data_IF_659245877706
#
_entry.id   IF_659245877706
#
_cell.length_a   1.000
_cell.length_b   1.000
_cell.length_c   1.000
_cell.angle_alpha   90.00
_cell.angle_beta   90.00
_cell.angle_gamma   90.00
#
_symmetry.space_group_name_H-M   'P 1'
#
loop_
_entity.id
_entity.type
_entity.pdbx_description
1 polymer ?
#
# COMPACT_ATOMS: atom_id res chain seq x y z
N UNK A 1 21.91 -16.02 -2.37
CA UNK A 1 22.22 -16.63 -1.32
C UNK A 1 22.19 -16.41 -0.02
N UNK A 2 22.77 -14.98 0.33
CA UNK A 2 23.10 -14.56 1.65
C UNK A 2 22.18 -14.30 2.61
N UNK A 3 20.73 -14.31 2.50
CA UNK A 3 19.89 -13.80 3.50
C UNK A 3 19.33 -15.19 4.00
N UNK A 4 19.54 -16.47 3.52
CA UNK A 4 19.02 -17.54 4.49
C UNK A 4 20.01 -17.91 5.57
N UNK A 5 21.39 -17.74 5.11
CA UNK A 5 22.42 -17.68 6.39
C UNK A 5 22.67 -16.78 7.15
N UNK A 6 21.78 -15.09 6.89
CA UNK A 6 21.96 -14.40 7.75
C UNK A 6 21.26 -14.88 8.88
N UNK A 7 21.91 -14.73 10.37
CA UNK A 7 21.50 -15.24 11.66
C UNK A 7 20.82 -13.85 12.54
N UNK A 8 20.82 -12.63 12.01
CA UNK A 8 20.56 -11.51 12.17
C UNK A 8 18.79 -11.24 11.76
N UNK A 9 19.09 -11.45 10.18
CA UNK A 9 17.80 -11.38 9.89
C UNK A 9 16.98 -12.16 9.88
N UNK A 10 17.23 -13.65 10.46
CA UNK A 10 16.67 -14.80 10.94
C UNK A 10 16.09 -14.27 12.44
N UNK A 11 16.70 -13.92 13.07
CA UNK A 11 16.00 -13.73 14.62
C UNK A 11 15.17 -12.63 14.58
N UNK A 12 15.19 -11.81 13.57
CA UNK A 12 14.38 -10.27 13.61
C UNK A 12 12.96 -10.45 13.18
N UNK A 13 12.81 -11.73 11.71
CA UNK A 13 11.71 -12.36 11.40
C UNK A 13 11.32 -13.48 12.65
N UNK A 14 11.92 -13.99 13.16
CA UNK A 14 11.35 -15.14 14.20
C UNK A 14 10.40 -14.39 15.16
N UNK A 15 10.69 -13.41 15.60
CA UNK A 15 10.51 -12.52 16.86
C UNK A 15 9.24 -11.44 16.36
N UNK A 16 9.61 -11.19 14.98
CA UNK A 16 8.10 -10.49 14.19
C UNK A 16 6.61 -11.57 14.11
N UNK A 17 7.33 -12.58 13.39
CA UNK A 17 6.25 -13.66 12.91
C UNK A 17 5.48 -14.28 14.41
N UNK A 18 6.19 -14.39 15.92
CA UNK A 18 5.50 -14.40 17.04
C UNK A 18 4.64 -13.28 17.08
N UNK A 19 5.32 -11.91 17.02
CA UNK A 19 4.54 -11.05 17.60
C UNK A 19 3.24 -10.97 16.60
N UNK A 20 3.28 -11.22 15.36
CA UNK A 20 2.45 -10.72 14.55
C UNK A 20 1.19 -11.49 14.25
N UNK A 21 1.77 -12.95 15.10
CA UNK A 21 0.63 -14.43 15.35
C UNK A 21 -0.18 -13.78 16.42
N UNK A 22 0.33 -13.65 17.46
CA UNK A 22 -0.32 -13.62 18.72
C UNK A 22 -1.03 -12.25 19.10
N UNK A 23 -0.81 -10.80 17.81
CA UNK A 23 -1.75 -9.71 18.00
C UNK A 23 -2.95 -9.88 17.27
N UNK A 24 -2.65 -10.62 16.21
CA UNK A 24 -4.04 -11.14 15.03
C UNK A 24 -4.47 -12.13 16.02
N UNK A 25 -4.13 -12.74 16.84
CA UNK A 25 -5.38 -14.30 17.81
C UNK A 25 -5.42 -13.51 18.80
N UNK A 26 -5.12 -12.26 19.82
CA UNK A 26 -5.89 -11.35 20.54
C UNK A 26 -6.96 -10.56 20.27
N UNK A 27 -6.78 -10.11 18.89
CA UNK A 27 -7.48 -8.96 18.19
C UNK A 27 -8.94 -9.95 17.57
N UNK A 28 -9.06 -11.36 16.73
CA UNK A 28 -9.61 -11.72 16.92
C UNK A 28 -10.58 -12.39 18.39
N UNK A 29 -10.32 -12.91 19.33
CA UNK A 29 -10.46 -13.49 20.20
C UNK A 29 -11.15 -12.32 20.81
N UNK A 30 -11.08 -10.86 20.80
CA UNK A 30 -11.50 -9.63 20.58
C UNK A 30 -12.87 -9.26 20.15
N UNK A 31 -12.68 -9.75 18.90
CA UNK A 31 -13.77 -9.11 18.40
C UNK A 31 -13.81 -10.44 17.01
N UNK A 32 -14.67 -11.67 17.69
CA UNK A 32 -14.47 -12.61 17.33
C UNK A 32 -16.02 -12.62 15.64
N UNK A 33 -16.54 -11.40 15.99
CA UNK A 33 -17.25 -10.75 14.76
C UNK A 33 -16.84 -10.60 13.70
N UNK A 34 -15.20 -10.25 13.60
CA UNK A 34 -14.04 -10.11 12.65
C UNK A 34 -14.04 -11.19 11.39
N UNK A 35 -14.30 -12.51 12.07
CA UNK A 35 -14.22 -13.78 11.47
C UNK A 35 -15.32 -13.79 10.25
N UNK A 36 -16.43 -13.72 10.88
CA UNK A 36 -17.48 -13.61 9.59
C UNK A 36 -17.85 -12.24 9.18
N UNK A 37 -16.80 -11.60 9.41
CA UNK A 37 -16.65 -10.06 8.53
C UNK A 37 -16.29 -10.67 7.75
N UNK A 38 -15.10 -11.45 7.78
CA UNK A 38 -14.09 -11.66 6.45
C UNK A 38 -14.69 -12.28 5.34
N UNK A 39 -15.57 -13.11 5.29
CA UNK A 39 -16.19 -14.16 4.57
C UNK A 39 -17.21 -13.20 3.90
N UNK A 40 -18.09 -11.73 4.28
CA UNK A 40 -18.63 -10.89 4.36
C UNK A 40 -17.69 -10.54 2.91
N UNK A 41 -16.85 -9.92 3.48
CA UNK A 41 -15.70 -9.00 2.67
C UNK A 41 -15.33 -9.84 1.09
N UNK A 42 -15.08 -11.08 1.49
CA UNK A 42 -14.78 -11.76 0.36
C UNK A 42 -16.10 -12.19 -0.60
N UNK A 43 -17.29 -12.16 -0.21
CA UNK A 43 -17.89 -12.20 -1.31
C UNK A 43 -17.93 -10.26 -1.70
N UNK A 44 -17.41 -9.25 -1.20
CA UNK A 44 -17.90 -8.07 -1.34
C UNK A 44 -16.68 -7.85 -2.65
N UNK A 45 -15.58 -8.64 -2.96
CA UNK A 45 -14.25 -8.42 -3.09
C UNK A 45 -14.59 -9.06 -4.45
N UNK A 46 -14.92 -9.98 -4.70
CA UNK A 46 -15.60 -11.19 -5.67
C UNK A 46 -16.28 -10.25 -6.47
N UNK A 47 -17.65 -9.91 -5.46
CA UNK A 47 -18.70 -8.84 -6.85
C UNK A 47 -17.84 -6.97 -7.00
N UNK A 48 -16.91 -7.01 -6.45
CA UNK A 48 -16.47 -5.57 -7.10
C UNK A 48 -15.48 -6.16 -7.82
N UNK A 49 -14.71 -7.16 -8.04
CA UNK A 49 -13.64 -7.25 -9.00
C UNK A 49 -14.08 -7.47 -10.58
N UNK A 50 -15.46 -8.42 -10.56
CA UNK A 50 -16.41 -8.63 -11.69
C UNK A 50 -17.35 -7.24 -12.43
N UNK A 51 -17.13 -6.35 -11.53
CA UNK A 51 -17.41 -4.50 -11.53
C UNK A 51 -16.54 -3.88 -11.87
N UNK A 52 -15.68 -3.82 -11.60
CA UNK A 52 -14.46 -3.11 -11.53
C UNK A 52 -14.40 -1.94 -12.53
N UNK A 53 -14.89 -1.81 -13.78
CA UNK A 53 -14.57 -1.33 -14.76
C UNK A 53 -15.58 0.08 -14.33
N UNK A 54 -17.11 -0.29 -14.54
CA UNK A 54 -18.21 -0.01 -13.75
C UNK A 54 -18.16 0.46 -12.96
N UNK A 55 -17.94 0.44 -11.27
CA UNK A 55 -17.48 0.77 -9.61
C UNK A 55 -16.47 2.29 -10.08
N UNK A 56 -15.56 1.63 -11.31
CA UNK A 56 -14.54 3.23 -11.69
C UNK A 56 -15.38 4.19 -12.21
N UNK A 57 -15.79 4.52 -12.68
CA UNK A 57 -16.61 4.95 -13.41
C UNK A 57 -17.45 5.77 -12.38
N UNK A 58 -18.29 4.69 -11.54
CA UNK A 58 -19.42 5.55 -10.55
C UNK A 58 -18.15 6.48 -9.60
N UNK A 59 -17.21 5.96 -9.26
CA UNK A 59 -16.58 6.38 -8.39
C UNK A 59 -15.96 7.52 -8.89
N UNK A 60 -15.26 7.68 -10.42
CA UNK A 60 -14.94 9.33 -10.88
C UNK A 60 -16.32 10.26 -10.83
N UNK A 61 -17.33 9.95 -10.85
CA UNK A 61 -18.63 10.75 -10.87
C UNK A 61 -19.16 11.29 -10.09
N UNK A 62 -18.83 10.66 -9.03
CA UNK A 62 -19.15 10.91 -7.50
C UNK A 62 -18.26 11.38 -6.92
N UNK A 63 -16.96 11.53 -7.31
CA UNK A 63 -15.61 12.36 -6.81
C UNK A 63 -15.79 13.55 -7.53
N UNK A 64 -16.13 14.03 -8.74
CA UNK A 64 -16.68 15.18 -9.28
C UNK A 64 -17.81 16.17 -8.94
N UNK A 65 -18.84 15.76 -8.54
CA UNK A 65 -20.13 15.63 -8.08
C UNK A 65 -19.55 16.42 -6.75
N UNK A 66 -18.55 15.85 -5.91
CA UNK A 66 -17.81 16.55 -4.54
C UNK A 66 -16.92 17.42 -5.12
N UNK A 67 -16.93 17.86 -6.09
CA UNK A 67 -15.82 18.98 -6.75
C UNK A 67 -14.34 18.57 -6.44
N UNK A 68 -13.89 16.93 -6.39
CA UNK A 68 -12.80 16.44 -7.06
C UNK A 68 -12.50 16.30 -8.36
N UNK A 69 -11.35 15.95 -9.01
CA UNK A 69 -10.98 15.76 -10.60
C UNK A 69 -10.99 13.88 -10.20
N UNK A 70 -11.01 13.47 -11.01
CA UNK A 70 -11.11 11.67 -11.33
C UNK A 70 -10.56 11.55 -12.94
N UNK A 71 -9.64 10.75 -12.70
CA UNK A 71 -8.89 10.10 -13.88
C UNK A 71 -8.60 8.84 -13.69
N UNK A 72 -8.92 7.88 -14.81
CA UNK A 72 -8.86 6.42 -15.34
C UNK A 72 -7.87 6.30 -16.01
N UNK A 73 -6.50 5.98 -15.91
CA UNK A 73 -5.34 5.56 -16.50
C UNK A 73 -5.72 3.57 -16.24
N UNK A 74 -5.66 3.81 -17.64
CA UNK A 74 -5.21 2.20 -18.75
C UNK A 74 -3.59 1.50 -18.05
N UNK A 75 -2.46 2.47 -18.23
CA UNK A 75 -1.58 1.73 -17.72
C UNK A 75 -0.46 2.76 -17.37
N UNK A 76 0.47 2.08 -16.57
CA UNK A 76 1.49 2.65 -15.75
C UNK A 76 1.92 4.35 -16.62
N UNK A 77 2.16 4.41 -17.86
CA UNK A 77 2.42 5.71 -18.50
C UNK A 77 1.47 6.98 -17.94
N UNK A 78 0.62 6.15 -18.48
CA UNK A 78 -0.72 7.22 -18.16
C UNK A 78 -0.55 7.84 -17.23
N UNK A 79 -0.48 6.92 -16.09
CA UNK A 79 -0.80 7.44 -14.85
C UNK A 79 -0.12 8.39 -14.40
N UNK A 80 1.59 7.98 -15.02
CA UNK A 80 2.83 8.64 -14.71
C UNK A 80 2.54 10.35 -15.25
N UNK A 81 2.30 10.22 -16.33
CA UNK A 81 1.79 11.60 -17.15
C UNK A 81 1.05 12.60 -16.95
N UNK A 82 -0.23 11.76 -16.23
CA UNK A 82 -1.36 12.65 -15.39
C UNK A 82 -0.40 13.11 -14.17
N UNK A 83 -0.09 12.64 -13.00
CA UNK A 83 0.58 13.07 -12.19
C UNK A 83 1.61 14.16 -12.67
N UNK A 84 2.43 14.01 -13.29
CA UNK A 84 3.59 14.96 -13.67
C UNK A 84 2.80 16.60 -13.98
N UNK A 85 1.82 15.63 -14.95
CA UNK A 85 0.82 17.29 -15.59
C UNK A 85 0.33 18.30 -14.23
N UNK A 86 0.06 17.46 -13.56
CA UNK A 86 -0.48 17.87 -12.39
C UNK A 86 -0.13 18.59 -11.44
N UNK A 87 1.15 18.23 -10.82
CA UNK A 87 2.29 18.05 -10.19
C UNK A 87 3.73 19.61 -10.75
N UNK A 88 3.91 19.16 -12.18
CA UNK A 88 4.82 20.17 -12.44
C UNK A 88 6.25 19.69 -12.29
N UNK A 89 6.89 21.01 -12.03
CA UNK A 89 8.59 21.02 -11.74
C UNK A 89 8.73 21.67 -10.97
N UNK A 90 10.29 21.23 -9.81
CA UNK A 90 10.70 22.23 -9.14
C UNK A 90 9.52 22.34 -7.72
N UNK A 91 8.64 21.32 -7.56
CA UNK A 91 7.81 21.21 -6.02
C UNK A 91 8.18 20.32 -5.28
N UNK A 92 7.79 20.47 -4.02
CA UNK A 92 8.63 19.87 -2.73
C UNK A 92 6.81 18.80 -2.76
N UNK A 93 7.09 17.22 -2.37
CA UNK A 93 6.55 17.03 -2.33
C UNK A 93 6.05 15.89 -1.07
N UNK A 94 5.37 15.83 -0.44
CA UNK A 94 5.28 14.47 0.78
C UNK A 94 4.26 13.09 -0.14
N UNK A 95 4.95 12.37 0.12
CA UNK A 95 4.12 10.82 0.15
C UNK A 95 4.20 10.21 0.53
N UNK A 96 2.71 9.52 0.81
CA UNK A 96 2.12 8.39 2.08
C UNK A 96 2.94 7.50 1.39
N UNK A 97 3.05 6.17 2.28
CA UNK A 97 3.56 4.88 1.56
C UNK A 97 1.83 4.05 0.58
N UNK A 98 2.41 3.31 -0.71
CA UNK A 98 0.95 3.12 -1.56
C UNK A 98 1.88 1.72 -2.13
N UNK A 99 1.40 0.97 -2.32
CA UNK A 99 1.81 -0.16 -3.12
C UNK A 99 1.73 0.27 -4.63
N UNK A 100 0.55 0.80 -5.03
CA UNK A 100 0.00 1.37 -6.54
C UNK A 100 1.33 2.00 -6.96
N UNK A 101 1.76 2.98 -6.07
CA UNK A 101 2.88 4.09 -6.69
C UNK A 101 4.47 3.40 -6.68
N UNK A 102 4.36 2.26 -5.93
CA UNK A 102 5.77 1.61 -6.04
C UNK A 102 5.80 0.50 -7.36
N UNK A 103 4.62 0.20 -7.88
CA UNK A 103 4.04 -0.37 -8.82
C UNK A 103 4.51 -0.03 -10.18
N UNK A 104 4.73 1.60 -10.05
CA UNK A 104 5.01 2.72 -11.72
C UNK A 104 6.17 3.49 -11.15
N UNK A 105 6.77 3.34 -10.10
CA UNK A 105 8.10 4.01 -9.49
C UNK A 105 8.05 5.55 -9.99
N UNK A 106 6.75 5.74 -9.23
CA UNK A 106 6.35 6.83 -9.13
C UNK A 106 7.38 8.15 -8.47
N UNK A 107 7.78 7.78 -7.66
CA UNK A 107 8.76 8.71 -6.92
C UNK A 107 10.25 8.89 -8.02
N UNK A 108 10.52 7.84 -8.37
CA UNK A 108 11.57 8.17 -9.17
C UNK A 108 11.43 9.05 -10.37
N UNK A 109 10.28 8.75 -10.75
CA UNK A 109 9.77 9.71 -12.16
C UNK A 109 9.83 11.00 -11.58
N UNK A 110 8.73 10.85 -10.59
CA UNK A 110 9.28 12.72 -9.98
C UNK A 110 10.23 13.43 -9.79
N UNK A 111 11.10 12.94 -9.20
CA UNK A 111 12.49 13.03 -9.12
C UNK A 111 13.54 13.53 -10.32
N UNK A 112 12.92 12.59 -11.11
CA UNK A 112 13.89 12.77 -12.60
C UNK A 112 13.39 14.03 -13.05
N UNK A 113 11.94 14.38 -12.79
CA UNK A 113 11.28 15.44 -13.15
C UNK A 113 11.98 17.14 -12.67
N UNK A 114 13.04 16.88 -11.24
CA UNK A 114 13.31 17.96 -10.83
C UNK A 114 12.62 18.37 -9.70
N UNK A 115 11.69 17.51 -9.24
CA UNK A 115 10.67 17.90 -7.69
C UNK A 115 11.75 16.61 -6.96
N UNK A 116 11.58 17.61 -4.86
CA UNK A 116 11.94 16.67 -4.54
C UNK A 116 10.92 15.58 -3.83
N UNK A 117 11.16 14.71 -3.53
CA UNK A 117 9.93 14.02 -3.18
C UNK A 117 10.55 13.39 -1.49
N UNK A 118 9.22 13.50 -0.54
CA UNK A 118 9.59 12.43 0.65
C UNK A 118 8.76 11.40 0.82
N UNK A 119 9.21 10.21 0.96
CA UNK A 119 8.08 9.28 1.69
C UNK A 119 7.98 9.46 3.28
N UNK A 120 6.72 9.55 3.65
CA UNK A 120 6.45 10.00 4.89
C UNK A 120 6.23 9.28 5.83
N UNK A 121 6.30 7.89 5.88
CA UNK A 121 6.16 6.45 6.17
C UNK A 121 7.72 6.10 6.58
N UNK A 122 8.07 6.41 8.29
CA UNK A 122 9.30 6.43 8.45
C UNK A 122 9.94 5.16 8.05
N UNK A 123 9.16 3.84 7.94
CA UNK A 123 9.69 2.60 7.50
C UNK A 123 10.53 2.82 5.67
N UNK A 124 9.30 3.70 5.01
CA UNK A 124 10.07 3.85 3.64
C UNK A 124 10.98 5.20 3.78
N UNK A 125 10.65 5.87 4.67
CA UNK A 125 12.13 7.15 4.34
C UNK A 125 13.23 6.21 4.94
N UNK A 126 13.65 5.54 5.68
CA UNK A 126 14.46 5.13 5.89
C UNK A 126 15.03 4.36 4.99
N UNK A 127 14.08 3.29 3.72
CA UNK A 127 14.71 2.56 2.90
C UNK A 127 15.04 3.61 1.60
N UNK A 128 14.12 4.54 1.43
CA UNK A 128 14.67 5.70 0.54
C UNK A 128 15.97 6.52 0.47
N UNK A 129 16.19 6.92 1.88
CA UNK A 129 17.58 7.17 2.57
C UNK A 129 18.71 6.29 2.52
N UNK A 130 18.50 5.32 2.20
CA UNK A 130 19.53 4.16 2.25
C UNK A 130 19.51 3.81 0.71
N UNK A 131 18.86 3.89 -0.47
CA UNK A 131 18.67 3.32 -1.65
C UNK A 131 17.89 2.09 -1.93
N UNK A 132 17.73 1.49 -0.60
CA UNK A 132 17.84 0.02 -0.62
C UNK A 132 15.98 -0.66 -0.49
N UNK A 133 15.96 -1.57 -0.98
CA UNK A 133 14.77 -3.08 -1.76
C UNK A 133 14.20 -2.67 -0.04
N UNK A 134 12.03 -2.42 -0.10
CA UNK A 134 11.98 -2.34 1.20
C UNK A 134 11.50 -3.73 1.50
N UNK A 135 11.70 -4.52 2.86
CA UNK A 135 11.14 -6.06 3.28
C UNK A 135 9.82 -6.38 3.46
N UNK A 136 9.37 -6.04 3.40
CA UNK A 136 8.11 -6.26 3.95
C UNK A 136 6.82 -5.19 3.61
N UNK A 137 5.43 -5.55 3.12
CA UNK A 137 4.90 -4.63 2.43
C UNK A 137 3.97 -3.49 4.12
N UNK A 138 4.09 -4.15 5.00
CA UNK A 138 3.59 -3.12 6.57
C UNK A 138 5.36 -2.57 6.86
N UNK A 139 6.43 -3.17 6.67
CA UNK A 139 7.29 -3.07 7.66
C UNK A 139 8.70 -2.71 6.83
N UNK A 140 8.61 -2.09 5.96
CA UNK A 140 9.66 -1.63 4.77
C UNK A 140 11.08 -2.39 5.37
N UNK A 141 11.49 -1.58 6.23
CA UNK A 141 12.76 -1.45 7.18
C UNK A 141 13.16 -2.46 8.36
N UNK A 142 12.07 -3.09 8.29
CA UNK A 142 12.28 -4.61 9.08
C UNK A 142 14.17 -4.98 9.04
N UNK A 143 14.50 -5.04 8.42
CA UNK A 143 15.88 -5.74 8.59
C UNK A 143 16.80 -4.85 8.72
N UNK A 144 16.41 -3.53 8.91
CA UNK A 144 17.52 -2.31 9.02
C UNK A 144 17.55 -2.35 10.90
N UNK A 145 19.11 -2.59 10.90
CA UNK A 145 19.25 -2.31 13.00
C UNK A 145 19.18 -0.92 13.21
N UNK A 146 18.67 -1.00 14.25
CA UNK A 146 18.87 0.52 15.03
C UNK A 146 20.49 1.05 15.08
N UNK A 147 21.23 0.88 15.02
CA UNK A 147 22.78 1.10 14.79
C UNK A 147 22.82 1.94 13.50
N UNK A 148 22.44 1.06 12.28
CA UNK A 148 22.21 1.85 11.16
C UNK A 148 21.67 2.74 10.69
N UNK A 149 20.31 2.76 11.76
CA UNK A 149 19.15 3.78 12.03
C UNK A 149 20.12 5.31 12.84
N UNK A 150 20.47 5.07 13.28
CA UNK A 150 21.12 6.15 14.05
C UNK A 150 22.13 6.79 13.47
N UNK A 151 23.27 6.00 12.25
CA UNK A 151 23.91 6.13 11.24
C UNK A 151 23.68 6.89 10.47
N UNK A 152 22.63 6.48 9.68
CA UNK A 152 21.77 7.19 8.38
C UNK A 152 21.69 8.57 8.94
N UNK A 153 20.73 8.41 9.96
CA UNK A 153 20.21 9.69 10.45
C UNK A 153 21.22 10.59 10.77
N UNK A 154 22.34 10.74 11.49
CA UNK A 154 23.17 11.56 11.87
C UNK A 154 23.55 11.92 10.58
N UNK A 155 24.08 11.22 9.54
CA UNK A 155 24.14 11.65 7.39
C UNK A 155 22.97 12.86 7.08
N UNK A 156 22.07 12.68 7.56
CA UNK A 156 20.81 12.93 6.45
C UNK A 156 19.97 13.93 7.70
N UNK A 157 20.20 14.16 8.74
CA UNK A 157 19.60 15.25 9.54
C UNK A 157 20.44 16.15 9.63
N UNK A 158 21.63 16.29 10.01
CA UNK A 158 23.05 16.81 10.51
C UNK A 158 22.98 17.02 12.06
N UNK A 159 22.38 15.66 12.85
CA UNK A 159 22.51 15.83 14.18
C UNK A 159 23.41 14.80 14.52
N UNK A 160 24.03 14.47 15.41
CA UNK A 160 24.53 13.49 15.96
C UNK A 160 23.84 12.66 17.11
N UNK A 161 23.76 11.18 16.34
CA UNK A 161 23.22 10.02 16.85
C UNK A 161 24.16 9.02 17.29
N UNK A 162 24.07 8.33 18.82
CA UNK A 162 25.09 7.33 19.38
C UNK A 162 24.11 6.11 18.27
N UNK A 163 25.25 4.97 18.60
CA UNK A 163 24.75 3.90 17.95
C UNK A 163 24.05 3.27 19.08
N UNK A 164 23.97 3.49 20.71
CA UNK A 164 22.87 3.10 21.41
C UNK A 164 21.56 3.49 21.35
N UNK A 165 21.66 4.56 20.76
CA UNK A 165 20.41 5.87 20.86
C UNK A 165 19.04 4.82 21.34
N UNK A 166 18.05 5.45 21.97
CA UNK A 166 17.27 4.87 21.95
C UNK A 166 15.96 5.03 20.76
N UNK A 167 15.37 3.95 20.17
CA UNK A 167 14.39 4.37 18.89
C UNK A 167 13.43 5.20 19.46
N UNK A 168 12.62 5.63 20.45
CA UNK A 168 12.01 6.58 20.81
C UNK A 168 12.86 7.97 20.22
N UNK A 169 14.06 8.11 20.67
CA UNK A 169 14.83 9.59 19.86
C UNK A 169 15.31 9.38 18.76
N UNK A 170 15.19 8.60 17.97
CA UNK A 170 15.58 8.54 16.35
C UNK A 170 13.87 8.54 15.49
N UNK A 171 13.05 8.17 16.12
CA UNK A 171 11.70 8.32 15.57
C UNK A 171 11.44 9.84 15.52
N UNK A 172 11.87 10.36 16.56
CA UNK A 172 11.22 11.59 17.51
C UNK A 172 12.02 12.25 16.54
N UNK A 173 13.11 12.68 15.78
CA UNK A 173 13.83 13.52 15.29
C UNK A 173 13.55 13.29 14.01
N UNK A 174 13.08 12.00 13.09
CA UNK A 174 12.48 11.95 11.72
C UNK A 174 11.30 12.45 11.69
N UNK A 175 10.47 12.99 12.59
CA UNK A 175 9.38 12.95 13.15
C UNK A 175 9.47 14.56 12.82
N UNK A 176 10.47 15.17 13.51
CA UNK A 176 10.85 16.82 13.84
C UNK A 176 11.23 17.24 11.93
N UNK A 177 12.11 15.92 11.54
CA UNK A 177 12.31 16.67 10.36
C UNK A 177 10.88 16.65 9.35
N UNK A 178 10.81 15.66 9.13
CA UNK A 178 9.14 15.53 8.40
C UNK A 178 8.31 16.52 8.52
N UNK A 179 7.85 17.05 9.82
CA UNK A 179 7.56 18.26 10.18
C UNK A 179 7.19 19.40 9.37
N UNK A 180 8.44 19.84 9.40
CA UNK A 180 8.70 20.97 8.21
C UNK A 180 8.31 20.46 6.75
N UNK A 181 8.69 19.58 5.88
CA UNK A 181 8.70 18.98 5.17
C UNK A 181 6.88 19.18 4.83
N UNK A 182 6.05 18.27 5.65
CA UNK A 182 4.56 18.57 5.34
C UNK A 182 3.88 19.78 5.18
N UNK A 183 4.15 20.70 5.82
CA UNK A 183 4.20 22.30 5.98
C UNK A 183 4.50 23.07 4.98
N UNK A 184 5.37 22.69 4.77
CA UNK A 184 6.20 23.50 2.93
C UNK A 184 5.76 23.00 1.60
N UNK A 185 5.41 21.46 1.85
CA UNK A 185 4.85 20.97 0.40
C UNK A 185 4.18 21.58 -0.42
N UNK A 186 4.14 21.68 -1.77
CA UNK A 186 3.11 22.03 -2.42
C UNK A 186 2.13 20.67 -2.82
N UNK A 187 2.67 19.63 -2.97
CA UNK A 187 1.56 18.39 -3.13
C UNK A 187 2.02 17.53 -2.21
N UNK A 188 0.58 17.02 -1.46
CA UNK A 188 0.45 15.78 -1.00
C UNK A 188 0.32 14.41 -1.89
N UNK A 189 0.47 13.23 -1.89
CA UNK A 189 0.23 12.20 -2.51
C UNK A 189 0.25 11.19 -1.63
N UNK A 190 -0.72 9.96 -1.74
CA UNK A 190 -1.50 9.23 -0.99
C UNK A 190 -2.05 7.67 -2.09
N UNK A 191 -1.97 6.76 -1.27
CA UNK A 191 -2.60 5.69 -1.91
C UNK A 191 -4.10 5.80 -0.92
N UNK A 192 -5.09 4.82 -0.81
CA UNK A 192 -5.82 4.53 -0.25
C UNK A 192 -6.08 2.78 -0.01
N UNK A 193 -6.71 2.54 1.11
CA UNK A 193 -6.29 1.16 1.34
C UNK A 193 -7.87 0.60 0.86
N UNK A 194 -9.14 1.15 0.45
CA UNK A 194 -10.65 0.91 0.03
C UNK A 194 -11.21 2.05 -0.20
N UNK A 195 -11.55 2.15 -1.41
CA UNK A 195 -12.71 3.23 -2.45
C UNK A 195 -13.72 3.08 -2.36
N UNK A 196 -15.39 3.52 -1.95
CA UNK A 196 -16.41 3.68 -2.02
C UNK A 196 -16.67 4.59 -3.18
N UNK A 197 -17.70 3.15 -4.29
CA UNK A 197 -17.72 4.21 -5.32
C UNK A 197 -18.88 4.91 -5.19
N UNK A 198 -19.83 4.60 -4.23
CA UNK A 198 -21.01 5.37 -4.15
C UNK A 198 -21.18 6.74 -3.58
N UNK A 199 -19.62 6.97 -3.67
CA UNK A 199 -19.49 8.30 -2.68
C UNK A 199 -17.80 9.07 -3.41
N UNK A 200 -17.46 8.27 -4.05
CA UNK A 200 -15.91 8.92 -4.26
C UNK A 200 -15.09 8.76 -3.05
N UNK A 201 -15.39 8.23 -1.84
CA UNK A 201 -14.47 8.71 -0.64
C UNK A 201 -13.64 7.01 -0.38
N UNK A 202 -12.24 7.87 -0.42
CA UNK A 202 -11.31 6.85 -0.16
C UNK A 202 -10.87 6.66 1.29
N UNK A 203 -10.83 5.23 1.99
CA UNK A 203 -10.32 5.11 3.45
C UNK A 203 -8.94 4.83 3.32
N UNK A 204 -8.29 5.47 4.32
CA UNK A 204 -6.97 5.39 4.70
C UNK A 204 -6.51 5.50 6.24
N UNK A 205 -6.00 3.76 6.60
CA UNK A 205 -5.66 3.23 7.35
C UNK A 205 -4.51 3.29 8.04
N UNK A 206 -3.93 4.35 9.10
CA UNK A 206 -2.72 4.34 9.62
C UNK A 206 -2.17 4.52 10.87
N UNK A 207 -1.15 4.57 11.30
CA UNK A 207 -0.67 4.76 12.80
C UNK A 207 0.21 5.81 13.33
N UNK A 208 0.88 6.43 12.26
CA UNK A 208 1.67 7.51 12.44
C UNK A 208 1.44 9.24 12.34
N UNK A 209 0.52 9.38 12.15
CA UNK A 209 -0.48 10.76 12.07
C UNK A 209 0.27 10.65 10.58
N UNK A 210 1.15 10.57 9.90
CA UNK A 210 2.04 11.27 8.51
C UNK A 210 1.22 11.14 7.26
N UNK A 211 0.04 10.15 7.46
CA UNK A 211 -0.71 10.16 5.64
C UNK A 211 -1.94 11.16 6.26
N UNK A 212 -2.42 11.38 7.46
CA UNK A 212 -3.08 12.49 7.50
C UNK A 212 -2.48 13.58 7.30
N UNK A 213 -1.32 14.09 7.70
CA UNK A 213 -0.85 15.54 7.31
C UNK A 213 -0.36 15.28 5.73
N UNK A 214 0.03 14.44 5.54
CA UNK A 214 0.09 14.05 3.85
C UNK A 214 -0.92 14.85 3.16
N UNK A 215 -1.97 14.08 3.50
CA UNK A 215 -3.25 14.21 2.87
C UNK A 215 -4.46 15.50 3.41
N UNK A 216 -3.77 16.36 4.19
CA UNK A 216 -4.39 17.05 4.71
C UNK A 216 -3.67 18.68 5.20
N UNK A 217 -2.19 18.61 4.90
CA UNK A 217 -1.72 20.11 5.02
C UNK A 217 -1.11 21.08 3.34
N UNK A 218 -0.59 19.86 2.35
CA UNK A 218 -0.16 20.51 1.15
C UNK A 218 -1.86 20.75 0.21
N UNK A 219 -1.70 21.87 -0.25
CA UNK A 219 -2.53 22.58 -0.97
C UNK A 219 -3.58 21.67 -1.77
N UNK A 220 -2.50 20.47 -2.20
CA UNK A 220 -2.96 20.23 -3.31
C UNK A 220 -2.58 18.77 -3.04
N UNK A 221 -3.99 17.82 -2.97
CA UNK A 221 -4.15 16.47 -2.92
C UNK A 221 -3.97 15.18 -4.05
N UNK A 222 -3.26 14.56 -4.18
CA UNK A 222 -3.13 13.62 -5.15
C UNK A 222 -3.26 12.18 -4.31
N UNK A 223 -3.99 11.16 -5.05
CA UNK A 223 -4.78 9.67 -4.53
C UNK A 223 -4.44 8.67 -5.44
N UNK A 224 -3.16 8.35 -5.85
CA UNK A 224 -3.09 6.98 -6.70
C UNK A 224 -3.85 5.65 -6.42
N UNK A 225 -4.91 5.04 -6.87
CA UNK A 225 -5.43 4.08 -6.30
C UNK A 225 -5.60 3.02 -7.53
N UNK A 226 -5.16 1.72 -7.22
CA UNK A 226 -5.31 0.87 -8.36
C UNK A 226 -6.79 0.56 -7.85
N UNK A 227 -7.63 0.16 -9.44
CA UNK A 227 -8.65 -0.03 -9.54
C UNK A 227 -9.78 -1.49 -8.73
N UNK A 228 -8.43 -2.09 -8.12
CA UNK A 228 -8.54 -3.77 -7.47
C UNK A 228 -9.30 -3.01 -5.96
N UNK A 229 -9.07 -2.08 -5.67
CA UNK A 229 -9.82 -1.51 -4.61
C UNK A 229 -10.76 -0.64 -4.64
N UNK A 230 -11.69 -0.30 -5.68
CA UNK A 230 -12.87 -0.05 -5.77
C UNK A 230 -14.07 -1.24 -4.57
N UNK A 231 -14.88 -1.05 -3.86
CA UNK A 231 -16.28 -1.02 -3.73
C UNK A 231 -17.50 -0.59 -4.25
N UNK A 232 -18.29 -0.95 -3.88
CA UNK A 232 -19.61 -0.88 -4.63
C UNK A 232 -20.24 0.71 -3.39
N UNK A 233 -19.99 0.37 -2.07
CA UNK A 233 -20.97 1.20 -0.88
C UNK A 233 -19.65 1.72 0.21
N UNK A 234 -20.16 2.91 1.09
CA UNK A 234 -19.23 2.98 2.13
C UNK A 234 -19.23 2.10 2.96
N UNK A 235 -20.53 1.07 3.29
CA UNK A 235 -20.48 0.05 4.16
C UNK A 235 -19.55 -1.00 3.76
N UNK A 236 -19.75 -0.97 2.56
CA UNK A 236 -18.62 -2.36 2.47
C UNK A 236 -17.05 -1.94 2.25
N UNK A 237 -17.13 -0.15 1.85
CA UNK A 237 -15.41 0.31 2.20
C UNK A 237 -15.10 0.07 4.13
N UNK A 238 -16.13 0.05 4.29
CA UNK A 238 -15.87 0.47 5.99
C UNK A 238 -16.10 -1.07 6.55
N UNK A 239 -16.51 -2.15 6.18
CA UNK A 239 -15.80 -3.62 6.00
C UNK A 239 -14.93 -4.02 5.70
N UNK A 240 -14.14 -3.92 4.65
CA UNK A 240 -13.00 -3.80 3.86
C UNK A 240 -12.06 -3.36 4.84
N UNK A 241 -12.04 -1.72 5.51
CA UNK A 241 -11.01 -1.71 6.06
C UNK A 241 -11.05 -2.21 7.93
N UNK A 242 -11.95 -2.61 7.97
CA UNK A 242 -12.11 -3.26 9.47
C UNK A 242 -11.37 -4.47 9.42
N UNK A 243 -12.05 -5.78 8.47
CA UNK A 243 -10.93 -6.94 8.10
C UNK A 243 -9.74 -6.57 8.20
N UNK A 244 -9.15 -5.50 7.01
CA UNK A 244 -7.74 -5.05 6.54
C UNK A 244 -7.05 -4.81 8.27
N UNK A 245 -7.57 -3.85 8.87
CA UNK A 245 -6.47 -3.61 10.20
C UNK A 245 -6.82 -4.67 11.05
N UNK A 246 -7.24 -5.37 11.37
CA UNK A 246 -7.56 -6.57 12.27
C UNK A 246 -6.83 -7.84 11.78
N UNK A 247 -6.14 -7.67 10.41
CA UNK A 247 -5.65 -9.08 9.87
C UNK A 247 -4.08 -8.57 9.58
N UNK A 248 -4.29 -7.17 9.79
CA UNK A 248 -2.68 -6.17 9.24
C UNK A 248 -2.39 -5.71 10.76
N UNK A 249 -1.63 -6.78 12.12
CA UNK A 249 -1.34 -6.88 13.30
C UNK A 249 -2.04 -5.31 14.14
N UNK A 250 -2.89 -4.97 13.58
CA UNK A 250 -3.83 -3.95 14.71
C UNK A 250 -4.77 -4.25 15.46
N UNK A 251 -4.73 -4.14 16.31
CA UNK A 251 -6.43 -4.21 17.04
C UNK A 251 -7.14 -3.15 16.57
N UNK A 252 -6.80 -2.19 16.75
CA UNK A 252 -7.89 -1.04 16.48
C UNK A 252 -6.23 0.07 16.15
N UNK A 253 -6.71 0.85 14.80
CA UNK A 253 -6.04 1.68 14.53
C UNK A 253 -5.89 3.10 14.88
N UNK A 254 -5.07 3.33 14.84
CA UNK A 254 -4.97 4.80 15.65
C UNK A 254 -5.61 6.03 14.69
N UNK A 255 -5.53 5.78 13.00
CA UNK A 255 -6.08 6.35 12.49
C UNK A 255 -6.74 6.04 11.41
N UNK A 256 -8.39 6.42 10.77
CA UNK A 256 -8.60 6.12 9.96
C UNK A 256 -9.67 7.33 9.33
N UNK A 257 -9.00 7.38 8.07
CA UNK A 257 -9.55 8.98 7.73
C UNK A 257 -10.46 8.49 6.04
N UNK A 258 -11.22 9.05 6.02
CA UNK A 258 -12.31 8.78 5.22
C UNK A 258 -11.89 11.02 4.21
N UNK A 259 -11.71 10.52 3.20
CA UNK A 259 -11.42 11.82 2.11
C UNK A 259 -12.55 11.42 1.27
N UNK A 260 -13.11 12.44 0.99
CA UNK A 260 -14.52 12.46 -0.06
C UNK A 260 -14.08 13.80 -0.85
N UNK A 261 -13.23 14.48 -0.64
CA UNK A 261 -12.90 15.80 -1.67
C UNK A 261 -12.11 17.13 -0.43
N UNK A 262 -11.95 17.97 -1.61
CA UNK A 262 -11.47 19.42 -1.12
C UNK A 262 -11.91 19.30 0.77
N UNK A 263 -10.68 20.05 1.20
CA UNK A 263 -11.06 20.82 2.41
C UNK A 263 -12.41 21.76 2.35
N UNK A 264 -12.94 21.84 2.94
CA UNK A 264 -14.11 22.95 3.15
C UNK A 264 -14.95 23.08 4.47
N UNK A 265 -15.26 24.53 4.65
CA UNK A 265 -16.15 25.03 5.49
C UNK A 265 -17.50 25.92 5.02
N UNK A 266 -18.37 25.80 6.23
CA UNK A 266 -19.98 26.41 5.63
C UNK A 266 -20.02 27.16 6.77
N UNK A 267 -19.03 27.77 8.24
CA UNK A 267 -19.65 28.39 9.47
C UNK A 267 -20.52 29.47 9.32
N UNK A 268 -19.76 30.39 8.15
CA UNK A 268 -19.98 31.63 8.04
C UNK A 268 -21.53 31.72 6.60
N UNK A 269 -22.79 32.14 7.48
CA UNK A 269 -23.78 31.64 6.74
C UNK A 269 -24.24 30.87 5.87
N UNK A 270 -23.95 29.77 6.06
CA UNK A 270 -24.18 28.44 5.46
C UNK A 270 -23.18 28.51 3.97
N UNK A 271 -22.44 29.33 3.38
CA UNK A 271 -22.28 29.21 2.13
C UNK A 271 -20.63 28.88 2.59
N UNK A 272 -20.69 28.11 1.45
CA UNK A 272 -19.83 26.83 1.35
C UNK A 272 -18.39 27.01 0.70
N UNK A 273 -17.60 27.40 1.59
CA UNK A 273 -15.98 27.79 0.99
C UNK A 273 -15.07 26.78 0.77
N UNK A 274 -14.12 26.54 0.01
CA UNK A 274 -13.21 25.14 -0.15
C UNK A 274 -11.96 26.04 0.50
N UNK A 275 -10.98 25.01 0.39
CA UNK A 275 -9.62 24.94 0.77
C UNK A 275 -9.43 25.57 2.33
N UNK A 276 -10.02 25.39 3.11
CA UNK A 276 -10.17 26.05 4.35
C UNK A 276 -9.37 25.50 5.34
N UNK A 277 -9.03 24.67 5.32
CA UNK A 277 -7.92 23.85 6.13
C UNK A 277 -6.51 23.13 5.76
N UNK A 278 -7.23 22.55 5.05
CA UNK A 278 -6.41 21.76 3.64
C UNK A 278 -6.38 21.54 2.64
N UNK A 279 -6.50 20.81 1.72
CA UNK A 279 -6.44 20.67 0.27
C UNK A 279 -7.34 21.62 -0.51
N UNK A 280 -7.00 22.71 -1.44
CA UNK A 280 -7.82 23.19 -1.98
C UNK A 280 -8.00 22.76 -2.99
N UNK A 281 -7.35 21.52 -4.14
CA UNK A 281 -7.78 20.48 -5.07
C UNK A 281 -7.37 19.39 -4.47
N UNK A 282 -8.68 18.82 -4.81
CA UNK A 282 -8.36 16.58 -4.81
C UNK A 282 -8.48 16.22 -6.37
N UNK A 283 -7.15 15.03 -6.35
CA UNK A 283 -7.46 14.60 -7.74
C UNK A 283 -6.95 13.18 -7.13
N UNK A 284 -7.92 12.43 -7.98
CA UNK A 284 -7.71 10.62 -8.06
C UNK A 284 -7.83 10.41 -9.27
N UNK A 285 -6.95 9.64 -9.13
CA UNK A 285 -6.32 8.50 -10.10
C UNK A 285 -6.30 6.97 -10.13
N UNK A 286 -7.67 6.75 -11.19
CA UNK A 286 -7.62 5.15 -10.53
C UNK A 286 -6.86 4.26 -11.60
N UNK A 287 -6.20 3.37 -11.46
CA UNK A 287 -4.66 2.70 -12.10
C UNK A 287 -5.77 1.17 -12.35
N UNK A 288 -5.73 0.94 -13.82
CA UNK A 288 -6.04 -0.31 -14.22
C UNK A 288 -4.51 -1.04 -14.24
N UNK A 289 -3.85 -0.42 -15.24
CA UNK A 289 -2.42 -1.22 -15.41
C UNK A 289 -2.41 -2.83 -15.05
N UNK A 290 -3.79 -3.61 -16.19
CA UNK A 290 -3.67 -5.18 -16.56
C UNK A 290 -4.34 -5.77 -15.23
N UNK A 291 -5.30 -4.64 -14.00
CA UNK A 291 -5.98 -5.46 -13.71
C UNK A 291 -7.33 -5.99 -13.72
N UNK A 292 -8.13 -5.14 -15.15
CA UNK A 292 -9.18 -5.51 -15.73
C UNK A 292 -9.02 -7.26 -16.67
N UNK A 293 -7.77 -7.15 -17.14
CA UNK A 293 -7.20 -8.54 -17.94
C UNK A 293 -6.99 -9.69 -16.49
N UNK A 294 -6.26 -9.43 -15.68
CA UNK A 294 -5.94 -10.08 -14.59
C UNK A 294 -7.61 -10.72 -13.99
N UNK A 295 -8.29 -9.59 -14.00
CA UNK A 295 -9.72 -9.74 -13.51
C UNK A 295 -10.73 -11.05 -14.66
N UNK A 296 -10.12 -11.33 -15.77
CA UNK A 296 -10.51 -12.18 -15.59
C UNK A 296 -10.13 -13.44 -16.10
N UNK A 297 -8.79 -13.59 -15.33
CA UNK A 297 -8.38 -15.03 -15.61
C UNK A 297 -9.81 -15.62 -13.79
N UNK A 298 -9.66 -17.26 -14.26
CA UNK A 298 -10.43 -17.86 -13.49
C UNK A 298 -9.93 -18.12 -12.11
N UNK A 299 -8.62 -18.42 -12.22
CA UNK A 299 -7.74 -18.51 -10.75
C UNK A 299 -7.11 -17.10 -10.71
N UNK A 300 -6.49 -17.20 -11.23
CA UNK A 300 -5.36 -15.50 -10.68
C UNK A 300 -5.95 -14.42 -10.21
N UNK A 301 -7.22 -14.12 -10.64
CA UNK A 301 -8.10 -13.16 -10.14
C UNK A 301 -8.37 -12.80 -9.25
N UNK A 302 -8.30 -13.94 -8.27
CA UNK A 302 -7.77 -14.12 -6.80
C UNK A 302 -7.15 -12.93 -5.93
N UNK A 303 -5.92 -13.20 -6.68
CA UNK A 303 -4.71 -11.79 -6.37
C UNK A 303 -5.26 -10.87 -6.18
N UNK A 304 -6.28 -10.03 -7.16
CA UNK A 304 -7.26 -8.45 -7.13
C UNK A 304 -8.18 -8.67 -5.27
N UNK A 305 -8.50 -9.95 -4.91
CA UNK A 305 -9.27 -10.29 -3.48
C UNK A 305 -8.04 -9.32 -2.45
N UNK A 306 -6.70 -8.95 -2.46
CA UNK A 306 -6.13 -8.93 -1.49
C UNK A 306 -5.95 -7.86 -0.35
N UNK A 307 -6.06 -7.52 0.93
CA UNK A 307 -6.08 -6.53 1.19
C UNK A 307 -4.97 -5.86 2.02
N UNK A 308 -3.82 -6.64 1.30
CA UNK A 308 -2.41 -5.73 1.89
C UNK A 308 -1.70 -5.93 3.04
N UNK A 309 -2.60 -6.96 4.00
CA UNK A 309 -2.42 -7.04 5.53
C UNK A 309 -0.42 -8.00 5.53
N UNK A 310 -0.53 -8.31 4.81
CA UNK A 310 0.85 -8.84 4.92
C UNK A 310 0.70 -9.98 5.39
N UNK A 311 0.31 -11.00 5.96
CA UNK A 311 -0.06 -11.98 7.02
C UNK A 311 0.21 -13.42 6.06
N UNK A 312 0.36 -13.07 4.90
CA UNK A 312 1.17 -14.34 4.09
C UNK A 312 2.88 -14.48 4.10
N UNK A 313 3.03 -13.42 4.24
CA UNK A 313 4.27 -13.25 4.16
C UNK A 313 4.60 -14.04 5.68
N UNK A 314 4.12 -13.73 7.16
CA UNK A 314 4.24 -13.55 7.89
C UNK A 314 4.28 -15.79 8.32
N UNK A 315 3.46 -16.01 7.24
CA UNK A 315 3.19 -17.74 7.17
C UNK A 315 3.58 -18.40 6.33
N UNK A 316 4.76 -17.63 5.39
CA UNK A 316 5.52 -17.89 4.33
C UNK A 316 6.91 -18.81 5.31
N UNK A 317 7.01 -19.87 5.26
CA UNK A 317 7.90 -20.20 5.60
C UNK A 317 9.87 -20.21 4.76
N UNK A 318 9.07 -19.51 3.38
CA UNK A 318 10.54 -19.41 2.84
C UNK A 318 10.99 -17.80 2.74
N UNK A 319 9.58 -17.44 3.34
CA UNK A 319 9.83 -15.58 3.95
C UNK A 319 10.72 -15.51 4.96
N UNK A 320 10.18 -16.70 5.80
CA UNK A 320 10.89 -16.33 7.23
C UNK A 320 12.37 -16.50 7.13
N UNK A 321 12.85 -17.33 6.18
CA UNK A 321 14.79 -17.08 5.83
C UNK A 321 14.90 -16.45 4.97
N UNK A 322 14.10 -15.84 3.88
CA UNK A 322 14.50 -15.02 3.02
C UNK A 322 14.78 -13.69 3.14
N UNK A 323 13.20 -13.29 4.15
CA UNK A 323 12.75 -11.82 4.11
C UNK A 323 11.89 -11.15 2.87
N UNK A 324 11.68 -10.27 2.24
CA UNK A 324 12.01 -9.74 1.07
C UNK A 324 12.49 -9.86 0.18
N UNK A 325 13.99 -10.60 -0.25
CA UNK A 325 14.34 -11.21 -1.26
C UNK A 325 13.42 -12.12 -1.93
N UNK A 326 12.49 -13.29 -0.83
CA UNK A 326 11.51 -13.57 -1.83
C UNK A 326 10.32 -12.58 -2.19
N UNK A 327 10.94 -11.43 -3.28
CA UNK A 327 9.94 -10.60 -3.52
C UNK A 327 10.66 -10.03 -5.02
N UNK A 328 9.63 -9.35 -5.28
CA UNK A 328 9.62 -7.78 -6.37
C UNK A 328 9.15 -6.51 -5.44
N UNK A 329 8.50 -5.96 -6.33
CA UNK A 329 7.26 -4.74 -5.34
C UNK A 329 6.38 -5.88 -4.67
N UNK A 330 5.75 -7.05 -5.09
CA UNK A 330 5.17 -7.83 -4.30
C UNK A 330 5.86 -9.24 -3.83
N UNK A 331 5.16 -9.64 -2.83
CA UNK A 331 6.46 -10.94 -2.06
C UNK A 331 5.60 -12.08 -2.13
N UNK A 332 6.19 -13.02 -2.03
CA UNK A 332 6.08 -14.44 -1.87
C UNK A 332 5.17 -14.93 -3.09
N UNK A 333 4.36 -16.03 -3.00
CA UNK A 333 3.73 -16.82 -4.31
C UNK A 333 2.40 -15.69 -4.98
N UNK A 334 2.07 -14.64 -3.80
CA UNK A 334 1.11 -13.90 -4.96
C UNK A 334 1.82 -12.85 -5.29
N UNK A 335 2.75 -12.72 -4.88
CA UNK A 335 3.66 -11.25 -6.07
C UNK A 335 4.14 -12.21 -7.41
N UNK A 336 4.01 -13.43 -7.43
CA UNK A 336 4.33 -14.18 -8.69
C UNK A 336 3.31 -13.89 -9.37
N UNK A 337 2.04 -13.67 -9.10
CA UNK A 337 1.16 -13.53 -9.94
C UNK A 337 1.55 -11.80 -10.16
N UNK A 338 1.53 -10.95 -9.28
CA UNK A 338 1.58 -9.34 -9.77
C UNK A 338 2.77 -9.64 -10.30
N UNK A 339 4.25 -10.02 -10.49
CA UNK A 339 5.49 -9.91 -11.32
C UNK A 339 5.10 -10.13 -12.93
N UNK A 340 4.31 -11.56 -13.19
CA UNK A 340 3.44 -11.79 -13.78
C UNK A 340 2.81 -10.68 -14.89
N UNK A 341 1.40 -10.66 -14.35
CA UNK A 341 0.41 -9.64 -14.85
C UNK A 341 0.76 -7.85 -14.97
N UNK A 342 1.14 -7.57 -13.85
CA UNK A 342 0.78 -6.24 -13.53
C UNK A 342 2.47 -5.68 -14.20
N UNK A 343 3.45 -6.22 -13.42
CA UNK A 343 5.20 -6.03 -13.92
C UNK A 343 5.71 -6.71 -15.14
N UNK A 344 4.78 -7.62 -15.77
CA UNK A 344 4.84 -7.77 -16.97
C UNK A 344 6.78 -8.51 -16.86
N UNK A 345 6.73 -9.13 -15.45
CA UNK A 345 8.15 -9.42 -15.74
C UNK A 345 7.93 -11.23 -14.89
N UNK A 346 8.54 -11.89 -16.24
CA UNK A 346 8.19 -13.43 -16.41
C UNK A 346 8.99 -14.00 -15.58
N UNK A 347 10.36 -13.73 -15.87
CA UNK A 347 11.75 -14.21 -15.55
C UNK A 347 11.27 -14.23 -13.88
N UNK A 348 11.08 -12.68 -13.07
CA UNK A 348 10.97 -12.65 -11.74
C UNK A 348 9.87 -13.65 -11.19
N UNK A 349 8.75 -13.58 -12.12
CA UNK A 349 7.33 -14.64 -11.65
C UNK A 349 8.02 -15.91 -11.83
N UNK A 350 8.41 -16.57 -12.37
CA UNK A 350 9.38 -17.50 -12.46
C UNK A 350 9.85 -18.01 -11.22
N UNK A 351 10.93 -17.11 -11.27
CA UNK A 351 11.63 -17.15 -9.89
C UNK A 351 10.77 -16.85 -8.07
N UNK A 352 9.79 -16.46 -8.48
CA UNK A 352 9.00 -16.78 -7.36
C UNK A 352 8.26 -17.62 -7.11
N UNK A 353 7.13 -18.52 -8.13
CA UNK A 353 6.59 -19.27 -8.56
C UNK A 353 7.22 -20.33 -7.82
N UNK A 354 8.28 -21.09 -8.93
CA UNK A 354 9.15 -21.94 -8.77
C UNK A 354 9.93 -22.22 -6.98
N UNK A 355 9.95 -21.06 -6.71
CA UNK A 355 10.49 -20.96 -5.13
C UNK A 355 9.08 -21.13 -4.10
N UNK A 356 8.34 -21.04 -4.34
CA UNK A 356 7.30 -21.25 -3.42
C UNK A 356 7.07 -22.35 -3.09
N UNK A 357 6.56 -23.53 -1.27
CA UNK A 357 6.43 -24.27 -1.42
C UNK A 357 5.22 -25.05 -1.93
N UNK A 358 3.76 -24.29 -1.68
CA UNK A 358 2.55 -24.68 -2.31
C UNK A 358 2.23 -25.25 -0.89
N UNK A 359 2.82 -24.98 0.44
CA UNK A 359 2.19 -25.50 1.27
C UNK A 359 0.88 -25.08 2.39
N UNK A 360 0.32 -24.06 1.22
CA UNK A 360 -0.78 -23.94 1.56
C UNK A 360 -1.52 -22.85 3.41
N UNK A 361 -0.28 -22.78 3.88
CA UNK A 361 -0.19 -21.79 5.14
C UNK A 361 -1.02 -20.58 5.01
N UNK A 362 -0.68 -19.82 4.10
CA UNK A 362 -1.21 -18.40 3.50
C UNK A 362 -2.46 -18.30 3.18
N UNK A 363 -3.39 -19.62 2.34
CA UNK A 363 -4.45 -20.17 2.12
C UNK A 363 -4.79 -19.53 3.66
N UNK A 364 -4.88 -20.30 4.62
CA UNK A 364 -5.49 -20.80 5.83
C UNK A 364 -5.52 -19.54 6.57
N UNK A 365 -4.61 -18.94 6.81
CA UNK A 365 -4.44 -17.31 7.48
C UNK A 365 -4.92 -16.23 6.56
N UNK A 366 -5.23 -16.52 5.48
CA UNK A 366 -5.99 -14.83 4.60
C UNK A 366 -7.39 -14.72 5.18
N UNK A 367 -7.51 -13.63 5.47
CA UNK A 367 -8.99 -13.31 5.92
C UNK A 367 -10.15 -13.53 5.10
N UNK A 368 -9.49 -13.33 3.27
CA UNK A 368 -10.39 -13.61 2.17
C UNK A 368 -9.88 -14.71 1.69
N UNK A 369 -9.42 -15.89 1.93
CA UNK A 369 -9.15 -16.75 1.56
C UNK A 369 -8.38 -17.48 -0.16
N UNK A 370 -7.95 -16.38 -0.09
CA UNK A 370 -7.15 -16.60 -1.54
C UNK A 370 -6.37 -18.16 -1.70
N UNK A 371 -6.44 -18.33 -2.38
CA UNK A 371 -5.93 -19.42 -2.46
C UNK A 371 -4.59 -19.31 -3.64
N UNK A 372 -3.62 -19.07 -3.04
CA UNK A 372 -2.08 -18.74 -3.63
C UNK A 372 -1.49 -19.72 -3.86
N UNK A 373 -1.62 -21.25 -3.34
CA UNK A 373 -1.06 -22.57 -3.82
C UNK A 373 -1.52 -22.43 -5.02
N UNK A 374 -2.89 -22.58 -5.30
CA UNK A 374 -3.45 -22.98 -6.32
C UNK A 374 -3.04 -21.59 -7.82
N UNK A 375 -3.37 -20.76 -7.45
CA UNK A 375 -2.65 -19.51 -8.62
C UNK A 375 -1.01 -19.81 -9.09
N UNK A 376 -0.52 -20.69 -8.15
CA UNK A 376 0.99 -20.61 -7.87
C UNK A 376 0.66 -21.80 -8.98
N UNK A 377 0.51 -22.48 -8.85
CA UNK A 377 0.25 -24.01 -9.71
C UNK A 377 -0.48 -23.24 -10.62
N UNK A 378 -0.76 -22.76 -11.31
CA UNK A 378 -2.10 -22.58 -12.67
C UNK A 378 -0.15 -21.43 -13.39
N UNK A 379 -0.19 -20.31 -12.54
CA UNK A 379 1.62 -19.85 -12.84
C UNK A 379 2.43 -20.52 -13.69
N UNK A 380 2.41 -21.76 -12.46
CA UNK A 380 3.56 -22.79 -13.61
C UNK A 380 3.50 -23.24 -14.70
N UNK A 381 2.28 -23.66 -14.93
CA UNK A 381 2.20 -24.05 -15.59
C UNK A 381 2.13 -23.30 -17.12
N UNK A 382 1.67 -21.74 -17.15
CA UNK A 382 1.53 -20.80 -17.85
C UNK A 382 2.87 -20.77 -18.52
N UNK A 383 3.55 -20.51 -17.47
CA UNK A 383 5.21 -20.62 -17.46
C UNK A 383 5.68 -21.45 -18.90
N UNK A 384 5.50 -22.70 -18.02
CA UNK A 384 6.09 -24.06 -18.43
C UNK A 384 5.48 -24.09 -20.01
N UNK A 385 4.16 -23.98 -20.80
CA UNK A 385 3.73 -23.81 -21.41
C UNK A 385 4.22 -22.60 -22.80
N UNK A 386 4.88 -21.88 -22.33
CA UNK A 386 5.07 -20.27 -22.84
C UNK A 386 3.71 -19.68 -23.88
N UNK A 387 3.03 -20.09 -22.51
CA UNK A 387 1.48 -19.36 -22.26
C UNK A 387 1.44 -18.19 -22.23
N UNK A 388 1.85 -17.02 -22.73
CA UNK A 388 1.71 -15.85 -21.83
C UNK A 388 -0.03 -15.65 -21.38
N UNK A 389 0.16 -15.49 -20.17
CA UNK A 389 -1.15 -14.89 -19.08
C UNK A 389 -1.71 -13.27 -19.86
N UNK A 390 -2.44 -14.08 -20.85
CA UNK A 390 -3.18 -13.06 -21.71
C UNK A 390 -4.12 -11.78 -21.27
#
# INVERSE_FOLDING_TARGET
MGAAHDERLRLALSRAIKSFRSNINDALKKFPHTIKLAEEVRGIKEKAIGEMEKLSQQACEAIEANKGKAYIAGTPEEALSIIAGLVGRQKLIVKGKSMTSEEIGLREHLEKQGNEVYETDLGEFIIQQMASKPMHILSPAIHVPREDVARLFTKVLGQEFSSDAEIATLVSAARDFLRDKFFRADVGISGANVVAAETGTLFIIENEGNIRLTTGAPPVHIALVGMEKLVSTLNDAYKVSEVTWRYANYTVPSYVSLVSGPSKTGDIEKVTTYGAHGPKEFHVIFLDGGRTELAKHTLLRQALYCLRCGGCLYECPVFAVTAGHFGDKYFTGIGAVWAAIISKDIEKAASLAYTCLTCGRCKERCPVKIDVPEMVIELRRLIADDERPK
#
